data_IF_732640815545
#
_entry.id   IF_732640815545
#
_cell.length_a   1.000
_cell.length_b   1.000
_cell.length_c   1.000
_cell.angle_alpha   90.00
_cell.angle_beta   90.00
_cell.angle_gamma   90.00
#
_symmetry.space_group_name_H-M   'P 1'
#
loop_
_entity.id
_entity.type
_entity.pdbx_description
1 polymer ?
#
# COMPACT_ATOMS: atom_id res chain seq x y z
N UNK A 1 -23.77 -1.34 13.29
CA UNK A 1 -23.84 0.25 12.57
C UNK A 1 -22.26 0.70 13.38
N UNK A 2 -21.30 0.47 12.25
CA UNK A 2 -19.98 1.02 13.17
C UNK A 2 -19.79 2.73 12.87
N UNK A 3 -20.07 3.42 14.18
CA UNK A 3 -19.78 5.02 13.71
C UNK A 3 -18.15 5.22 14.52
N UNK A 4 -17.94 6.71 13.69
CA UNK A 4 -16.77 6.90 14.08
C UNK A 4 -17.40 7.99 14.38
N UNK A 5 -16.45 8.42 16.10
CA UNK A 5 -17.00 9.44 17.04
C UNK A 5 -15.37 10.34 17.45
N UNK A 6 -15.77 11.46 17.69
CA UNK A 6 -14.40 12.47 17.95
C UNK A 6 -14.24 11.59 19.42
N UNK A 7 -13.41 11.72 19.60
CA UNK A 7 -12.86 11.21 20.91
C UNK A 7 -13.43 12.49 22.22
N UNK A 8 -12.93 13.36 21.72
CA UNK A 8 -13.24 14.72 22.70
C UNK A 8 -14.52 15.49 22.62
N UNK A 9 -15.24 15.27 21.22
CA UNK A 9 -16.78 16.09 21.27
C UNK A 9 -17.83 15.00 21.75
N UNK A 10 -17.22 13.62 21.20
CA UNK A 10 -18.62 12.25 20.84
C UNK A 10 -19.59 12.32 19.82
N UNK A 11 -18.90 13.65 19.21
CA UNK A 11 -19.52 13.39 17.67
C UNK A 11 -19.46 13.10 16.56
N UNK A 12 -20.52 12.57 15.77
CA UNK A 12 -19.95 11.81 14.44
C UNK A 12 -19.17 12.47 13.36
N UNK A 13 -18.14 11.80 13.68
CA UNK A 13 -17.28 12.42 12.36
C UNK A 13 -17.47 11.93 10.62
N UNK A 14 -18.61 12.61 9.95
CA UNK A 14 -18.80 12.54 8.99
C UNK A 14 -17.91 12.19 7.94
N UNK A 15 -17.19 11.74 7.85
CA UNK A 15 -16.02 11.26 6.66
C UNK A 15 -16.63 11.14 5.29
N UNK A 16 -16.10 11.65 3.94
CA UNK A 16 -16.44 11.75 3.05
C UNK A 16 -16.18 10.58 2.49
N UNK A 17 -17.32 9.83 1.72
CA UNK A 17 -17.11 8.77 1.08
C UNK A 17 -16.65 8.51 0.58
N UNK A 18 -14.96 8.34 0.12
CA UNK A 18 -13.89 7.98 -0.99
C UNK A 18 -13.57 6.53 -1.02
N UNK A 19 -13.20 5.69 -1.62
CA UNK A 19 -12.54 4.58 -1.91
C UNK A 19 -10.56 5.31 -1.96
N UNK A 20 -10.68 6.04 -1.52
CA UNK A 20 -8.68 6.58 -1.05
C UNK A 20 -8.25 5.81 -1.27
N UNK A 21 -7.98 5.66 0.32
CA UNK A 21 -7.32 4.55 1.39
C UNK A 21 -7.58 3.35 1.38
N UNK A 22 -8.91 3.00 0.96
CA UNK A 22 -9.43 1.87 1.12
C UNK A 22 -9.15 0.80 -0.14
N UNK A 23 -9.15 1.58 -1.37
CA UNK A 23 -8.24 1.37 -2.94
C UNK A 23 -7.39 1.07 -2.93
N UNK A 24 -6.65 1.83 -2.72
CA UNK A 24 -4.83 1.50 -2.50
C UNK A 24 -4.38 -0.10 -1.86
N UNK A 25 -5.18 0.02 -0.32
CA UNK A 25 -4.98 -1.15 0.59
C UNK A 25 -5.36 -2.35 -0.56
N UNK A 26 -6.78 -2.38 -1.24
CA UNK A 26 -7.46 -3.32 -1.48
C UNK A 26 -6.59 -4.05 -2.61
N UNK A 27 -6.10 -2.83 -3.44
CA UNK A 27 -5.49 -2.85 -4.87
C UNK A 27 -3.83 -3.53 -4.52
N UNK A 28 -3.45 -3.40 -3.26
CA UNK A 28 -2.10 -3.73 -3.01
C UNK A 28 -2.27 -5.38 -2.65
N UNK A 29 -3.16 -5.58 -1.92
CA UNK A 29 -3.86 -7.24 -1.43
C UNK A 29 -4.15 -7.87 -2.03
N UNK A 30 -5.67 -7.67 -3.42
CA UNK A 30 -6.26 -8.44 -4.38
C UNK A 30 -6.20 -7.59 -5.24
N UNK A 31 -5.12 -6.89 -6.03
CA UNK A 31 -5.39 -5.67 -7.48
C UNK A 31 -6.61 -5.27 -7.52
N UNK A 32 -7.32 -5.51 -6.77
CA UNK A 32 -8.81 -4.62 -7.03
C UNK A 32 -10.16 -6.26 -7.79
N UNK A 33 -9.04 -7.21 -8.01
CA UNK A 33 -9.76 -8.21 -8.34
C UNK A 33 -11.05 -9.01 -7.54
N UNK A 34 -12.10 -9.77 -7.88
CA UNK A 34 -12.49 -10.54 -6.97
C UNK A 34 -12.22 -11.87 -6.39
N UNK A 35 -12.34 -11.96 -5.41
CA UNK A 35 -12.01 -14.12 -5.03
C UNK A 35 -12.07 -14.63 -5.91
N UNK A 36 -11.15 -15.82 -6.15
CA UNK A 36 -9.88 -15.85 -5.48
C UNK A 36 -8.93 -14.91 -6.66
N UNK A 37 -8.77 -14.48 -7.85
CA UNK A 37 -7.76 -14.33 -8.37
C UNK A 37 -6.71 -13.13 -7.93
N UNK A 38 -7.60 -12.29 -7.24
CA UNK A 38 -6.78 -11.14 -6.62
C UNK A 38 -5.89 -11.63 -5.44
N UNK A 39 -5.85 -12.41 -4.64
CA UNK A 39 -5.25 -13.16 -3.27
C UNK A 39 -4.25 -14.00 -4.23
N UNK A 40 -4.65 -15.23 -4.84
CA UNK A 40 -3.51 -15.76 -5.56
C UNK A 40 -2.40 -15.65 -6.43
N UNK A 41 -2.85 -14.05 -7.00
CA UNK A 41 -1.63 -13.32 -8.06
C UNK A 41 -0.89 -12.56 -6.88
N UNK A 42 -1.70 -12.01 -5.88
CA UNK A 42 -0.81 -10.83 -4.96
C UNK A 42 0.18 -12.01 -4.15
N UNK A 43 -0.30 -13.15 -3.89
CA UNK A 43 0.04 -14.41 -2.86
C UNK A 43 1.12 -15.07 -3.69
N UNK A 44 1.36 -15.02 -4.86
CA UNK A 44 2.13 -15.61 -6.01
C UNK A 44 3.28 -15.10 -5.77
N UNK A 45 3.10 -13.80 -5.97
CA UNK A 45 4.42 -12.85 -6.28
C UNK A 45 4.82 -12.56 -4.89
N UNK A 46 4.46 -12.40 -3.63
CA UNK A 46 4.90 -13.15 -2.21
C UNK A 46 5.63 -14.16 -2.21
N UNK A 47 6.21 -14.58 -2.91
CA UNK A 47 6.17 -16.76 -2.68
C UNK A 47 7.32 -17.15 -2.09
N UNK A 48 7.67 -16.02 -1.07
CA UNK A 48 8.52 -16.67 0.46
C UNK A 48 7.69 -17.07 1.45
N UNK A 49 6.29 -16.72 1.57
CA UNK A 49 5.51 -16.71 2.62
C UNK A 49 5.05 -18.52 2.74
N UNK A 50 4.49 -19.10 1.20
CA UNK A 50 4.01 -20.76 1.58
C UNK A 50 4.80 -21.46 1.75
N UNK A 51 6.54 -21.13 1.38
CA UNK A 51 7.00 -22.69 2.10
C UNK A 51 7.63 -23.06 3.51
N UNK A 52 7.61 -22.29 3.90
CA UNK A 52 7.11 -22.36 5.98
C UNK A 52 6.32 -23.33 5.95
N UNK A 53 5.04 -22.58 5.84
CA UNK A 53 3.29 -23.05 5.97
C UNK A 53 3.52 -24.66 5.49
N UNK A 54 3.92 -24.60 4.25
CA UNK A 54 3.90 -26.10 3.55
C UNK A 54 4.85 -27.35 4.36
N UNK A 55 5.69 -26.28 4.56
CA UNK A 55 7.34 -27.80 5.89
C UNK A 55 6.98 -28.08 6.73
N UNK A 56 5.54 -27.24 8.19
CA UNK A 56 5.52 -27.21 9.05
C UNK A 56 3.99 -27.85 8.93
N UNK A 57 2.55 -27.61 8.06
CA UNK A 57 1.65 -27.70 8.49
C UNK A 57 0.96 -28.57 6.97
N UNK A 58 0.09 -29.69 7.49
CA UNK A 58 -0.16 -30.79 6.87
C UNK A 58 -1.64 -29.64 5.74
N UNK A 59 -2.26 -28.91 6.25
CA UNK A 59 -2.95 -28.11 5.48
C UNK A 59 -2.84 -26.52 6.16
N UNK A 60 -2.72 -25.31 4.75
CA UNK A 60 -2.85 -23.97 4.77
C UNK A 60 -4.01 -23.66 5.75
N UNK A 61 -5.32 -24.66 6.22
CA UNK A 61 -6.01 -24.11 6.99
C UNK A 61 -5.75 -24.23 8.67
N UNK A 62 -4.86 -25.30 8.60
CA UNK A 62 -4.29 -25.82 10.20
C UNK A 62 -3.68 -24.77 10.63
N UNK A 63 -2.73 -24.32 10.13
CA UNK A 63 -1.87 -22.97 10.28
C UNK A 63 -2.80 -21.99 10.39
N UNK A 64 -3.74 -21.49 9.59
CA UNK A 64 -4.75 -20.65 9.67
C UNK A 64 -5.30 -20.42 11.27
N UNK A 65 -5.78 -21.69 11.53
CA UNK A 65 -6.48 -21.67 12.80
C UNK A 65 -5.17 -21.82 13.90
N UNK A 66 -4.23 -21.81 13.96
CA UNK A 66 -3.07 -21.91 14.97
C UNK A 66 -3.10 -20.27 15.32
N UNK A 67 -2.68 -19.52 13.85
CA UNK A 67 -2.24 -18.38 13.76
C UNK A 67 -3.48 -17.23 14.20
N UNK A 68 -4.73 -17.33 13.87
CA UNK A 68 -5.85 -16.60 14.49
C UNK A 68 -6.99 -17.88 14.65
N UNK A 69 -6.33 -17.53 16.19
CA UNK A 69 -7.20 -18.88 17.21
C UNK A 69 -8.26 -17.60 17.63
N UNK A 70 -9.86 -18.32 17.46
CA UNK A 70 -10.87 -17.53 17.46
C UNK A 70 -10.92 -17.64 18.53
N UNK A 71 -11.21 -16.47 19.93
CA UNK A 71 -11.76 -16.92 21.37
C UNK A 71 -12.76 -17.88 21.33
N UNK A 72 -13.11 -18.54 22.10
CA UNK A 72 -14.79 -19.16 22.03
C UNK A 72 -15.15 -18.52 22.07
N UNK A 73 -16.27 -17.55 21.83
CA UNK A 73 -17.55 -16.86 22.23
C UNK A 73 -18.48 -17.53 22.88
N UNK A 74 -18.50 -17.51 24.09
CA UNK A 74 -19.62 -18.37 25.13
C UNK A 74 -20.93 -17.45 24.29
N UNK A 75 -22.12 -18.39 24.06
CA UNK A 75 -23.76 -17.64 23.29
C UNK A 75 -24.17 -16.98 24.73
N UNK A 76 -24.70 -16.27 24.35
CA UNK A 76 -25.20 -15.01 25.53
C UNK A 76 -27.03 -16.04 25.90
N UNK A 77 -26.58 -15.97 27.00
CA UNK A 77 -27.60 -17.13 28.21
C UNK A 77 -28.88 -16.05 28.70
N UNK A 78 -28.53 -14.61 28.61
CA UNK A 78 -29.47 -13.97 29.06
C UNK A 78 -29.98 -13.82 30.32
N UNK A 79 -29.04 -14.39 31.22
CA UNK A 79 -28.95 -14.04 32.59
C UNK A 79 -27.77 -12.70 32.78
N UNK A 80 -28.90 -11.55 33.85
CA UNK A 80 -28.00 -10.16 34.18
C UNK A 80 -26.94 -10.44 35.24
N UNK A 81 -25.87 -10.06 34.29
CA UNK A 81 -24.68 -10.28 35.92
C UNK A 81 -24.14 -9.09 35.75
N UNK A 82 -23.70 -8.28 36.78
CA UNK A 82 -22.65 -7.06 36.92
C UNK A 82 -21.17 -7.11 35.79
N UNK A 83 -21.20 -6.48 35.30
CA UNK A 83 -19.93 -6.62 34.53
C UNK A 83 -18.33 -6.09 35.58
N UNK A 84 -17.55 -7.10 36.11
CA UNK A 84 -16.67 -6.55 36.93
C UNK A 84 -15.54 -5.30 36.68
N UNK A 85 -15.25 -4.69 37.02
CA UNK A 85 -14.48 -3.20 36.91
C UNK A 85 -13.32 -3.67 35.95
N UNK A 86 -12.60 -3.04 34.39
CA UNK A 86 -12.15 -3.76 34.11
C UNK A 86 -10.51 -3.18 34.32
N UNK A 87 -10.29 -2.03 35.25
CA UNK A 87 -9.08 -1.57 35.97
C UNK A 87 -7.79 -2.87 36.33
N UNK A 88 -8.92 -3.31 37.22
CA UNK A 88 -7.92 -4.60 37.95
C UNK A 88 -7.69 -5.39 36.99
N UNK A 89 -8.52 -5.96 36.09
CA UNK A 89 -8.29 -6.86 34.70
C UNK A 89 -6.81 -6.67 34.17
N UNK A 90 -6.77 -5.05 33.38
CA UNK A 90 -6.16 -4.79 33.00
C UNK A 90 -4.66 -4.78 33.76
N UNK A 91 -4.67 -4.35 35.12
CA UNK A 91 -3.54 -4.39 36.09
C UNK A 91 -3.08 -5.93 36.02
N UNK A 92 -3.97 -7.07 36.30
CA UNK A 92 -3.50 -8.32 36.23
C UNK A 92 -2.97 -8.82 35.06
N UNK A 93 -3.09 -7.98 33.98
CA UNK A 93 -2.81 -8.73 32.57
C UNK A 93 -1.45 -7.81 32.37
N UNK A 94 -1.52 -6.95 32.73
CA UNK A 94 0.24 -6.51 32.40
C UNK A 94 0.95 -6.69 33.40
N UNK A 95 1.03 -7.29 34.90
CA UNK A 95 1.68 -7.92 35.81
C UNK A 95 2.12 -9.51 35.56
N UNK A 96 1.19 -9.95 34.52
CA UNK A 96 1.49 -11.22 34.15
C UNK A 96 2.48 -11.19 33.14
N UNK A 97 2.41 -10.29 32.12
CA UNK A 97 3.63 -9.83 30.88
C UNK A 97 4.52 -9.38 31.23
N UNK A 98 5.99 -10.06 30.65
CA UNK A 98 6.79 -9.53 31.18
C UNK A 98 7.53 -8.11 30.44
N UNK A 99 6.79 -8.10 29.41
CA UNK A 99 7.11 -7.08 28.45
C UNK A 99 5.76 -6.72 27.72
N UNK A 100 5.73 -5.35 27.70
CA UNK A 100 4.32 -4.89 26.77
C UNK A 100 3.09 -4.21 27.74
N UNK A 101 1.81 -3.33 27.77
CA UNK A 101 1.00 -2.87 27.91
C UNK A 101 -0.04 -3.40 27.51
N UNK A 102 -1.38 -3.83 27.97
CA UNK A 102 -2.63 -3.78 27.23
C UNK A 102 -2.80 -2.87 25.97
N UNK A 103 -2.81 -3.60 25.04
CA UNK A 103 -3.25 -2.54 24.22
C UNK A 103 -4.56 -2.26 23.62
N UNK A 104 -5.27 -3.25 23.88
CA UNK A 104 -6.63 -3.81 23.45
C UNK A 104 -7.64 -4.23 24.48
N UNK A 105 -9.17 -3.77 24.94
CA UNK A 105 -9.97 -4.50 25.59
C UNK A 105 -10.76 -4.65 24.65
N UNK A 106 -11.18 -6.21 24.63
CA UNK A 106 -12.98 -6.17 23.86
C UNK A 106 -13.79 -7.00 25.12
N UNK A 107 -15.11 -6.21 24.95
CA UNK A 107 -15.70 -6.86 26.28
C UNK A 107 -16.62 -7.65 25.28
N UNK A 108 -17.16 -9.15 25.54
CA UNK A 108 -18.03 -9.07 24.61
C UNK A 108 -19.34 -9.99 26.16
N UNK A 109 -20.65 -9.75 25.19
CA UNK A 109 -22.04 -10.11 25.98
C UNK A 109 -22.01 -9.29 27.44
N UNK A 110 -21.72 -8.17 26.65
CA UNK A 110 -21.99 -6.89 28.39
C UNK A 110 -22.97 -7.03 29.31
N UNK A 111 -23.06 -7.42 30.09
CA UNK A 111 -24.40 -7.13 30.93
C UNK A 111 -24.86 -8.71 31.24
N UNK A 112 -24.23 -9.58 30.82
CA UNK A 112 -24.83 -11.14 30.75
C UNK A 112 -23.60 -12.37 31.63
N UNK A 113 -24.31 -13.10 32.75
CA UNK A 113 -23.58 -13.88 33.09
C UNK A 113 -22.34 -14.91 32.39
N UNK A 114 -22.41 -14.57 31.01
CA UNK A 114 -21.73 -15.47 30.06
C UNK A 114 -20.12 -14.05 29.13
N UNK A 115 -20.58 -12.82 29.97
CA UNK A 115 -19.77 -11.98 29.41
C UNK A 115 -18.29 -12.07 29.65
N UNK A 116 -17.50 -11.95 28.64
CA UNK A 116 -15.73 -12.30 28.28
C UNK A 116 -15.53 -10.28 28.32
N UNK A 117 -14.01 -10.84 28.96
CA UNK A 117 -13.02 -9.58 28.78
C UNK A 117 -11.98 -9.91 28.30
N UNK A 118 -11.38 -10.13 27.06
CA UNK A 118 -10.17 -10.26 26.20
C UNK A 118 -9.21 -9.08 26.58
N UNK A 119 -7.85 -9.41 26.89
CA UNK A 119 -6.78 -8.51 26.75
C UNK A 119 -6.09 -8.49 25.46
N UNK A 120 -5.98 -8.04 25.01
CA UNK A 120 -4.68 -8.19 24.26
C UNK A 120 -3.24 -7.19 23.96
N UNK A 121 -2.26 -7.64 24.20
CA UNK A 121 -0.73 -6.96 23.96
C UNK A 121 -1.09 -5.53 22.94
N UNK A 122 -0.34 -4.49 23.40
CA UNK A 122 -0.05 -3.60 22.65
C UNK A 122 1.04 -4.49 22.35
N UNK A 123 1.31 -4.34 20.29
CA UNK A 123 2.36 -4.50 19.86
C UNK A 123 3.29 -3.54 19.28
N UNK A 124 2.92 -1.57 19.71
CA UNK A 124 3.92 -0.92 18.93
C UNK A 124 5.54 -0.97 19.69
N UNK A 125 6.05 -0.94 18.72
CA UNK A 125 7.83 -0.96 18.73
C UNK A 125 7.87 -2.64 18.40
N UNK A 126 7.27 -3.39 18.66
CA UNK A 126 7.29 -4.76 18.13
C UNK A 126 7.29 -5.12 16.34
N UNK A 127 8.70 -5.95 15.76
CA UNK A 127 8.48 -6.24 14.70
C UNK A 127 7.49 -7.57 14.42
N UNK A 128 7.51 -8.11 15.58
CA UNK A 128 6.57 -9.53 14.97
C UNK A 128 5.27 -8.97 16.21
N UNK A 129 4.04 -8.65 15.21
CA UNK A 129 2.44 -8.33 15.64
C UNK A 129 2.28 -9.01 17.08
N UNK A 130 1.72 -8.36 18.19
CA UNK A 130 1.44 -9.90 19.10
C UNK A 130 -0.18 -9.88 19.03
N UNK A 131 -0.55 -10.96 18.12
CA UNK A 131 -1.72 -11.45 17.57
C UNK A 131 -2.31 -12.69 18.89
N UNK A 132 -1.22 -12.96 19.82
CA UNK A 132 -1.38 -14.28 20.34
C UNK A 132 -1.52 -14.32 21.63
N UNK A 133 -1.22 -13.07 22.56
CA UNK A 133 -0.76 -13.09 24.21
C UNK A 133 -1.87 -13.00 24.45
N UNK A 134 -2.86 -12.73 24.07
CA UNK A 134 -4.53 -12.56 24.40
C UNK A 134 -4.80 -13.32 25.85
N UNK A 135 -5.18 -12.63 27.14
CA UNK A 135 -5.95 -13.33 28.31
C UNK A 135 -7.74 -13.10 28.31
N UNK A 136 -8.13 -14.21 28.63
CA UNK A 136 -9.55 -14.46 28.61
C UNK A 136 -9.84 -14.09 29.87
N UNK A 137 -10.80 -12.85 30.64
CA UNK A 137 -11.22 -12.98 31.99
C UNK A 137 -12.61 -13.27 31.64
N UNK A 138 -13.44 -14.14 32.49
CA UNK A 138 -14.81 -13.71 33.10
C UNK A 138 -15.10 -12.40 33.31
N UNK A 139 -16.17 -11.86 32.62
CA UNK A 139 -16.89 -10.61 32.99
C UNK A 139 -17.83 -10.78 34.03
N UNK A 140 -18.16 -11.24 34.61
CA UNK A 140 -18.71 -11.66 35.77
C UNK A 140 -18.05 -12.25 37.07
N UNK A 141 -16.95 -12.66 36.89
CA UNK A 141 -16.30 -13.33 38.01
C UNK A 141 -15.24 -12.56 38.19
N UNK A 142 -14.87 -11.93 37.15
CA UNK A 142 -12.91 -11.77 36.97
C UNK A 142 -12.10 -12.50 37.02
N UNK A 143 -12.46 -14.12 37.12
CA UNK A 143 -11.50 -15.40 36.78
C UNK A 143 -11.13 -15.14 35.48
N UNK A 144 -9.69 -15.88 35.38
CA UNK A 144 -9.08 -16.15 34.46
C UNK A 144 -9.84 -17.14 33.80
N UNK A 145 -10.29 -17.29 32.34
CA UNK A 145 -10.52 -18.55 31.59
C UNK A 145 -9.95 -18.73 30.72
N UNK A 146 -9.11 -18.32 30.37
CA UNK A 146 -7.86 -19.19 28.87
C UNK A 146 -6.65 -18.17 28.83
N UNK A 147 -5.86 -18.55 28.37
CA UNK A 147 -4.52 -17.93 28.30
C UNK A 147 -3.99 -18.89 27.00
N UNK A 148 -3.80 -18.05 26.22
CA UNK A 148 -3.38 -18.02 24.95
C UNK A 148 -1.82 -18.87 24.92
N UNK A 149 -1.67 -20.13 24.14
CA UNK A 149 0.08 -20.76 24.91
C UNK A 149 0.81 -19.67 23.93
N UNK A 150 2.69 -19.77 24.01
CA UNK A 150 3.42 -19.88 23.51
C UNK A 150 3.14 -19.87 22.36
N UNK A 151 3.21 -19.21 21.29
CA UNK A 151 3.62 -19.67 20.12
C UNK A 151 4.36 -20.13 19.55
N UNK A 152 4.19 -21.17 18.17
CA UNK A 152 4.72 -22.35 17.69
C UNK A 152 6.18 -21.01 16.93
N UNK A 153 7.03 -21.93 16.56
CA UNK A 153 8.30 -20.82 15.96
C UNK A 153 7.93 -20.26 14.25
N UNK A 154 7.15 -21.37 13.49
CA UNK A 154 6.43 -21.05 12.45
C UNK A 154 5.32 -19.88 12.37
N UNK A 155 4.53 -19.46 13.27
CA UNK A 155 4.03 -18.48 13.43
C UNK A 155 4.79 -16.96 13.98
N UNK A 156 6.01 -17.42 14.49
CA UNK A 156 7.14 -16.15 14.83
C UNK A 156 7.75 -15.53 13.50
N UNK A 157 8.09 -16.54 12.48
CA UNK A 157 8.49 -16.24 11.58
C UNK A 157 7.60 -15.69 10.24
N UNK A 158 6.40 -16.12 10.50
CA UNK A 158 5.54 -15.53 9.71
C UNK A 158 5.11 -14.41 10.10
N UNK A 159 5.09 -14.11 11.18
CA UNK A 159 4.40 -13.07 11.83
C UNK A 159 5.44 -12.16 11.75
N UNK A 160 6.79 -12.24 12.22
CA UNK A 160 8.01 -11.29 12.00
C UNK A 160 7.91 -10.80 10.25
N UNK A 161 7.33 -11.46 9.07
CA UNK A 161 7.76 -11.37 7.83
C UNK A 161 6.72 -10.57 7.57
N UNK A 162 5.13 -10.56 8.64
CA UNK A 162 4.30 -9.68 8.27
C UNK A 162 4.50 -8.60 8.77
N UNK A 163 5.15 -8.37 9.94
CA UNK A 163 5.58 -7.20 10.49
C UNK A 163 6.63 -6.31 9.86
N UNK A 164 7.43 -6.75 9.20
CA UNK A 164 8.65 -6.07 8.67
C UNK A 164 7.66 -5.67 7.09
N UNK A 165 7.04 -6.92 6.81
CA UNK A 165 5.90 -5.68 5.76
C UNK A 165 5.40 -4.84 5.89
N UNK A 166 4.34 -4.13 6.42
CA UNK A 166 3.50 -3.82 6.91
C UNK A 166 4.20 -2.70 8.12
N UNK A 167 5.25 -2.60 8.59
CA UNK A 167 6.04 -1.68 9.24
C UNK A 167 5.50 -0.87 10.26
N UNK A 168 4.76 -1.52 10.90
CA UNK A 168 3.96 -1.11 12.26
C UNK A 168 4.88 -0.41 12.79
N UNK A 169 5.84 -1.20 13.16
CA UNK A 169 7.01 -1.15 14.29
C UNK A 169 7.59 -0.16 14.29
N UNK A 170 7.69 0.49 13.09
CA UNK A 170 8.88 1.60 12.44
C UNK A 170 8.19 2.85 12.92
N UNK A 171 9.08 3.76 14.19
CA UNK A 171 8.72 5.17 14.21
C UNK A 171 9.14 5.65 13.25
N UNK A 172 9.18 7.39 13.28
CA UNK A 172 8.77 8.33 11.85
C UNK A 172 9.97 8.03 11.71
N UNK A 173 11.52 7.82 11.84
CA UNK A 173 12.76 8.30 11.26
C UNK A 173 12.51 7.06 10.30
N UNK A 174 12.47 5.53 10.84
CA UNK A 174 12.84 4.88 10.24
C UNK A 174 11.58 4.20 9.38
N UNK A 175 10.18 4.95 9.27
CA UNK A 175 9.27 4.67 8.22
C UNK A 175 10.10 5.88 6.80
N UNK A 176 10.93 6.73 7.25
CA UNK A 176 11.23 7.40 6.09
C UNK A 176 12.40 6.65 5.08
N UNK A 177 13.12 6.23 6.44
CA UNK A 177 14.08 5.22 5.88
C UNK A 177 13.86 3.64 5.31
N UNK A 178 12.75 2.85 5.46
CA UNK A 178 11.62 2.44 4.55
C UNK A 178 11.23 2.89 3.38
N UNK A 179 10.82 3.89 3.13
CA UNK A 179 10.49 4.93 2.35
C UNK A 179 11.57 5.36 1.11
N UNK A 180 12.86 6.00 1.40
CA UNK A 180 13.36 6.01 0.95
C UNK A 180 14.34 4.89 0.49
N UNK A 181 14.41 3.56 0.94
CA UNK A 181 15.21 2.72 0.51
C UNK A 181 13.95 2.12 -0.59
N UNK A 182 12.74 1.94 -0.30
CA UNK A 182 12.41 1.45 -1.16
C UNK A 182 12.18 2.16 -2.29
N UNK A 183 12.08 3.48 -2.64
CA UNK A 183 12.01 4.19 -3.77
C UNK A 183 13.49 3.88 -4.68
N UNK A 184 14.39 3.93 -3.84
CA UNK A 184 16.03 3.76 -4.34
C UNK A 184 16.12 2.20 -4.61
N UNK A 185 15.70 1.40 -3.97
CA UNK A 185 15.01 -0.20 -4.94
C UNK A 185 14.42 -0.18 -5.91
N UNK A 186 13.13 0.95 -6.22
CA UNK A 186 12.12 1.16 -7.76
C UNK A 186 13.63 1.94 -8.43
N UNK A 187 14.04 2.90 -8.26
CA UNK A 187 14.54 3.22 -9.01
C UNK A 187 15.99 2.64 -9.79
N UNK A 188 16.61 1.77 -8.70
CA UNK A 188 17.46 0.07 -9.30
C UNK A 188 16.97 -0.61 -9.84
N UNK A 189 16.21 -1.07 -9.79
CA UNK A 189 15.48 -1.94 -10.36
C UNK A 189 15.34 -1.36 -11.98
N UNK A 190 14.51 -0.24 -12.01
CA UNK A 190 13.59 0.20 -13.25
C UNK A 190 15.03 1.17 -14.08
N UNK A 191 16.04 1.22 -13.50
CA UNK A 191 17.30 1.95 -14.61
C UNK A 191 18.02 0.41 -14.85
N UNK A 192 18.15 -0.55 -14.14
CA UNK A 192 18.39 -2.06 -15.09
C UNK A 192 17.84 -2.08 -15.82
N UNK A 193 16.50 -2.06 -15.79
CA UNK A 193 15.79 -2.66 -17.01
C UNK A 193 15.96 -1.22 -18.49
N UNK A 194 15.77 -0.30 -18.09
CA UNK A 194 16.27 0.49 -19.11
C UNK A 194 17.14 -0.19 -19.74
N UNK A 195 18.43 0.29 -18.83
CA UNK A 195 20.09 0.04 -19.02
C UNK A 195 19.88 -1.47 -20.43
N UNK A 196 19.69 -2.60 -19.49
CA UNK A 196 19.31 -3.93 -20.54
C UNK A 196 18.83 -3.83 -21.62
N UNK A 197 17.16 -2.84 -21.19
CA UNK A 197 16.52 -3.05 -22.53
C UNK A 197 17.59 -1.92 -23.84
N UNK A 198 18.41 -1.00 -23.41
CA UNK A 198 19.21 -0.37 -24.45
C UNK A 198 20.30 -1.01 -25.22
N UNK A 199 20.85 -1.75 -24.02
CA UNK A 199 21.95 -2.75 -24.75
C UNK A 199 21.62 -3.39 -25.69
N UNK A 200 20.02 -4.28 -25.39
CA UNK A 200 19.55 -5.03 -26.79
C UNK A 200 19.01 -4.84 -27.85
N UNK A 201 18.54 -3.33 -27.19
CA UNK A 201 18.30 -2.38 -28.93
C UNK A 201 19.56 -2.14 -29.69
N UNK A 202 20.74 -2.11 -29.29
CA UNK A 202 21.80 -1.68 -29.56
C UNK A 202 22.47 -3.50 -30.33
N UNK A 203 22.25 -4.45 -29.75
CA UNK A 203 22.72 -5.77 -30.62
C UNK A 203 21.86 -5.93 -31.29
N UNK A 204 20.25 -5.67 -31.45
CA UNK A 204 19.68 -6.52 -32.77
C UNK A 204 19.28 -5.01 -33.50
N UNK A 205 19.95 -4.14 -33.59
CA UNK A 205 19.95 -2.70 -34.71
C UNK A 205 21.16 -3.29 -35.35
N UNK A 206 22.32 -3.99 -35.16
CA UNK A 206 22.75 -4.48 -36.40
C UNK A 206 22.54 -5.93 -37.01
N UNK A 207 21.40 -6.66 -36.44
CA UNK A 207 20.70 -7.58 -37.23
C UNK A 207 19.31 -7.35 -37.82
N UNK A 208 18.88 -6.15 -38.28
CA UNK A 208 17.91 -5.15 -38.42
C UNK A 208 16.55 -5.48 -38.34
N UNK A 209 16.14 -6.10 -37.06
CA UNK A 209 14.80 -6.93 -36.78
C UNK A 209 15.05 -6.66 -35.37
N UNK A 210 13.89 -5.43 -34.80
CA UNK A 210 13.49 -5.81 -33.79
C UNK A 210 12.34 -6.88 -32.83
N UNK A 211 12.96 -7.43 -32.14
CA UNK A 211 11.75 -8.68 -31.59
C UNK A 211 10.56 -7.75 -31.14
N UNK A 212 9.51 -8.80 -31.22
CA UNK A 212 8.37 -8.70 -30.86
C UNK A 212 8.50 -8.72 -29.28
N UNK A 213 9.20 -9.15 -28.18
CA UNK A 213 9.47 -9.38 -27.16
C UNK A 213 9.86 -8.12 -26.67
N UNK A 214 11.10 -7.89 -26.94
CA UNK A 214 11.72 -6.38 -27.09
C UNK A 214 10.93 -5.02 -26.70
N UNK A 215 9.95 -5.31 -27.72
CA UNK A 215 8.86 -4.42 -28.00
C UNK A 215 7.65 -4.84 -26.86
N UNK A 216 7.52 -5.29 -26.39
CA UNK A 216 6.98 -6.00 -25.43
C UNK A 216 7.49 -5.30 -23.48
N UNK A 217 8.29 -5.71 -23.81
CA UNK A 217 9.32 -5.26 -22.52
C UNK A 217 9.18 -3.54 -22.29
N UNK A 218 9.73 -2.92 -23.58
CA UNK A 218 9.72 -1.39 -23.38
C UNK A 218 7.92 -0.96 -23.67
N UNK A 219 7.47 -1.71 -23.92
CA UNK A 219 5.66 -0.68 -23.47
C UNK A 219 5.24 -1.03 -22.17
N UNK A 220 5.64 -2.30 -21.52
CA UNK A 220 5.69 -2.71 -20.16
C UNK A 220 6.19 -1.61 -19.34
N UNK A 221 7.50 -1.20 -19.01
CA UNK A 221 8.55 -0.40 -18.96
C UNK A 221 7.85 0.91 -18.52
N UNK A 222 7.45 1.28 -19.67
CA UNK A 222 6.39 2.70 -19.81
C UNK A 222 5.17 2.77 -19.44
N UNK A 223 4.76 1.89 -19.92
CA UNK A 223 2.99 1.55 -19.05
C UNK A 223 3.38 1.63 -16.88
N UNK A 224 4.49 0.60 -16.99
CA UNK A 224 4.47 0.56 -15.57
C UNK A 224 4.99 1.37 -14.64
N UNK A 225 6.18 1.71 -15.11
CA UNK A 225 6.74 3.07 -14.06
C UNK A 225 6.21 4.66 -14.55
N UNK A 226 6.26 5.29 -15.47
CA UNK A 226 5.30 6.38 -15.41
C UNK A 226 3.79 6.47 -15.76
N UNK A 227 3.66 5.47 -16.60
CA UNK A 227 1.92 5.35 -16.89
C UNK A 227 1.18 4.84 -15.54
N UNK A 228 1.63 4.52 -14.39
CA UNK A 228 1.26 3.99 -13.22
C UNK A 228 1.31 5.24 -12.68
N UNK A 229 2.11 6.24 -12.46
CA UNK A 229 2.24 7.37 -11.77
C UNK A 229 1.16 8.05 -12.21
N UNK A 230 0.93 8.53 -13.51
CA UNK A 230 -0.13 8.96 -14.29
C UNK A 230 -1.39 8.42 -13.54
N UNK A 231 -1.67 7.46 -13.50
CA UNK A 231 -3.14 6.54 -12.87
C UNK A 231 -2.76 6.86 -11.74
N UNK A 232 -1.97 6.85 -10.71
CA UNK A 232 -2.08 7.82 -9.29
C UNK A 232 -2.22 9.12 -9.32
N UNK A 233 -1.91 9.83 -9.97
CA UNK A 233 -2.16 11.16 -10.09
C UNK A 233 -3.48 11.61 -10.43
N UNK A 234 -4.62 11.03 -11.36
CA UNK A 234 -5.40 10.84 -12.31
C UNK A 234 -6.76 10.36 -11.24
N UNK A 235 -6.44 9.61 -10.31
CA UNK A 235 -7.20 9.21 -8.85
C UNK A 235 -7.26 9.94 -7.81
N UNK A 236 -6.39 10.80 -8.15
CA UNK A 236 -6.25 12.37 -6.76
C UNK A 236 -6.97 13.24 -7.93
N UNK A 237 -6.93 13.80 -9.31
CA UNK A 237 -8.09 14.27 -10.00
C UNK A 237 -9.20 14.39 -9.80
N UNK A 238 -9.24 12.79 -10.12
CA UNK A 238 -10.91 12.49 -10.35
C UNK A 238 -11.84 12.57 -8.65
N UNK A 239 -10.58 12.57 -7.69
CA UNK A 239 -11.59 12.55 -5.68
C UNK A 239 -11.67 13.94 -5.96
N UNK A 240 -10.93 14.86 -6.43
CA UNK A 240 -11.25 16.33 -6.53
C UNK A 240 -12.52 16.70 -7.35
N UNK A 241 -12.90 16.68 -8.47
CA UNK A 241 -13.30 16.52 -9.30
C UNK A 241 -15.03 16.08 -9.10
N UNK A 242 -14.64 14.62 -9.19
CA UNK A 242 -15.83 14.52 -9.17
C UNK A 242 -17.24 15.19 -7.37
N UNK A 243 -18.26 15.41 -8.23
CA UNK A 243 -18.73 15.73 -6.67
C UNK A 243 -19.38 14.81 -6.00
N UNK A 244 -19.76 15.55 -4.60
CA UNK A 244 -19.98 14.49 -3.17
C UNK A 244 -21.46 13.57 -3.70
N UNK A 245 -21.99 14.16 -4.12
CA UNK A 245 -23.59 13.49 -4.45
C UNK A 245 -23.95 12.78 -5.45
N UNK A 246 -22.67 12.44 -6.39
CA UNK A 246 -22.42 11.79 -7.22
C UNK A 246 -22.47 10.04 -7.25
N UNK A 247 -23.58 9.72 -7.77
CA UNK A 247 -23.74 8.19 -7.20
C UNK A 247 -22.46 7.00 -7.81
N UNK A 248 -22.48 6.03 -6.86
CA UNK A 248 -21.41 5.24 -7.43
C UNK A 248 -19.96 5.96 -7.80
N UNK A 249 -19.67 7.37 -7.23
CA UNK A 249 -18.37 7.79 -7.60
C UNK A 249 -17.01 6.86 -6.85
N UNK A 250 -17.22 6.79 -5.97
CA UNK A 250 -16.08 5.79 -5.49
C UNK A 250 -15.85 4.44 -6.52
N UNK A 251 -16.82 3.79 -7.88
CA UNK A 251 -16.15 3.11 -8.73
C UNK A 251 -15.51 3.88 -9.74
N UNK A 252 -16.30 5.42 -10.04
CA UNK A 252 -16.06 6.28 -11.36
C UNK A 252 -14.30 6.60 -10.38
N UNK A 253 -13.92 6.32 -9.27
CA UNK A 253 -12.24 7.10 -9.04
C UNK A 253 -11.73 6.17 -9.31
N UNK A 254 -11.72 4.61 -9.10
CA UNK A 254 -11.29 3.68 -9.83
C UNK A 254 -10.94 3.12 -11.08
N UNK A 255 -12.30 3.37 -11.81
CA UNK A 255 -12.41 3.31 -13.40
C UNK A 255 -11.74 4.52 -13.89
N UNK A 256 -11.69 5.68 -13.49
CA UNK A 256 -10.70 6.76 -13.72
C UNK A 256 -9.51 6.45 -13.83
N UNK A 257 -8.55 5.64 -12.72
CA UNK A 257 -7.33 5.31 -12.55
C UNK A 257 -6.97 3.97 -13.76
N UNK A 258 -7.84 2.82 -13.69
CA UNK A 258 -7.65 1.91 -14.43
C UNK A 258 -7.55 2.39 -16.00
N UNK A 259 -8.85 3.30 -16.29
CA UNK A 259 -8.90 3.99 -17.58
C UNK A 259 -7.52 5.07 -17.99
N UNK A 260 -6.80 5.82 -17.08
CA UNK A 260 -6.02 6.38 -17.74
C UNK A 260 -4.83 5.36 -17.13
N UNK A 261 -4.53 4.54 -17.10
CA UNK A 261 -3.66 3.52 -16.88
C UNK A 261 -3.02 2.37 -18.45
N UNK A 262 -4.53 2.18 -18.84
CA UNK A 262 -5.01 1.18 -19.94
C UNK A 262 -4.58 2.52 -21.45
N UNK A 263 -4.78 3.42 -20.88
CA UNK A 263 -4.68 4.57 -22.28
C UNK A 263 -2.95 4.54 -22.13
N UNK A 264 -2.37 4.97 -21.09
CA UNK A 264 -1.00 4.40 -20.93
C UNK A 264 -0.18 3.42 -21.52
N UNK A 265 -0.97 2.51 -21.86
CA UNK A 265 -0.75 0.96 -22.45
C UNK A 265 -0.47 1.43 -24.00
N UNK A 266 -2.16 1.81 -24.24
CA UNK A 266 -2.24 2.13 -25.65
C UNK A 266 -1.36 3.18 -26.11
N UNK A 267 -1.14 4.31 -25.23
CA UNK A 267 0.29 5.03 -25.44
C UNK A 267 1.72 4.33 -26.00
N UNK A 268 2.17 3.69 -25.22
CA UNK A 268 3.21 3.02 -25.38
C UNK A 268 3.60 2.20 -26.78
N UNK A 269 2.10 1.73 -26.75
CA UNK A 269 2.31 0.64 -28.11
C UNK A 269 2.84 1.60 -29.46
N UNK A 270 1.56 2.53 -29.60
CA UNK A 270 1.59 3.46 -30.62
C UNK A 270 3.34 4.55 -30.22
N UNK A 271 3.63 4.70 -29.40
CA UNK A 271 4.54 5.74 -29.63
C UNK A 271 6.01 5.39 -29.93
N UNK A 272 6.50 5.82 -30.12
CA UNK A 272 8.40 5.51 -30.01
C UNK A 272 8.83 5.59 -28.87
N UNK A 273 9.41 4.41 -27.99
CA UNK A 273 10.07 4.32 -26.58
C UNK A 273 10.20 5.74 -25.70
N UNK A 274 11.61 6.04 -26.11
CA UNK A 274 12.01 7.56 -25.69
C UNK A 274 10.94 8.58 -25.17
N UNK A 275 9.97 8.69 -26.96
CA UNK A 275 9.16 9.90 -26.85
C UNK A 275 7.90 9.46 -25.71
N UNK A 276 7.57 7.99 -25.68
CA UNK A 276 6.61 8.14 -24.81
C UNK A 276 6.93 8.20 -23.33
N UNK A 277 8.26 7.70 -22.91
CA UNK A 277 8.68 8.05 -21.61
C UNK A 277 8.92 9.30 -21.36
N UNK A 278 8.67 10.61 -21.92
CA UNK A 278 9.01 12.04 -22.12
C UNK A 278 7.68 12.23 -21.84
N UNK A 279 6.45 11.54 -22.77
CA UNK A 279 5.61 12.66 -22.54
C UNK A 279 4.51 11.78 -21.61
N UNK A 280 4.99 10.73 -21.44
CA UNK A 280 4.22 10.36 -19.71
C UNK A 280 4.97 10.68 -18.35
N UNK A 281 6.35 10.62 -18.59
CA UNK A 281 6.79 11.68 -17.71
C UNK A 281 6.42 13.16 -17.43
N UNK A 282 6.22 13.39 -18.37
CA UNK A 282 6.06 14.80 -18.37
C UNK A 282 4.18 15.49 -18.34
N UNK A 283 3.54 14.42 -18.27
CA UNK A 283 2.22 14.20 -18.24
C UNK A 283 1.91 13.76 -17.03
N UNK A 284 2.54 13.12 -15.94
CA UNK A 284 3.11 12.76 -14.62
C UNK A 284 3.17 13.89 -14.06
N UNK A 285 4.13 14.97 -14.26
CA UNK A 285 4.98 15.86 -13.84
C UNK A 285 3.28 17.39 -13.82
N UNK A 286 2.87 17.23 -14.63
CA UNK A 286 1.84 18.41 -14.73
C UNK A 286 0.99 18.02 -13.82
N UNK A 287 0.29 16.59 -14.05
CA UNK A 287 -0.60 16.02 -13.01
C UNK A 287 -0.35 16.58 -11.54
N UNK A 288 0.97 15.99 -11.00
CA UNK A 288 1.47 15.69 -10.21
C UNK A 288 1.81 17.24 -9.32
N UNK A 289 2.13 18.07 -9.89
CA UNK A 289 2.69 19.94 -9.45
C UNK A 289 0.90 20.23 -9.79
N UNK A 290 -0.08 19.75 -10.41
CA UNK A 290 -1.15 20.14 -10.59
C UNK A 290 -1.93 20.67 -9.35
N UNK A 291 -2.10 19.29 -8.66
CA UNK A 291 -2.81 19.14 -7.30
C UNK A 291 -3.10 20.38 -6.63
N UNK A 292 -2.18 20.81 -5.71
CA UNK A 292 -2.27 21.84 -5.10
C UNK A 292 -3.24 22.77 -5.52
N UNK A 293 -2.67 22.96 -6.67
CA UNK A 293 -3.40 24.19 -7.90
C UNK A 293 -5.05 24.17 -8.09
N UNK A 294 -5.15 22.35 -7.98
CA UNK A 294 -6.82 21.84 -7.88
C UNK A 294 -6.99 22.19 -6.77
N UNK A 295 -6.52 22.02 -5.86
CA UNK A 295 -6.86 21.93 -4.18
C UNK A 295 -7.51 23.39 -4.24
N UNK A 296 -6.67 24.31 -4.31
CA UNK A 296 -6.87 25.82 -4.63
C UNK A 296 -8.19 26.17 -5.23
N UNK A 297 -8.53 25.67 -6.33
CA UNK A 297 -9.90 25.87 -6.76
C UNK A 297 -10.89 24.87 -6.61
N UNK A 298 -11.00 24.03 -5.72
CA UNK A 298 -11.92 22.88 -5.55
C UNK A 298 -12.09 23.35 -3.94
N UNK A 299 -11.64 23.67 -3.42
CA UNK A 299 -11.33 23.50 -2.05
C UNK A 299 -10.89 24.77 -1.24
N UNK A 300 -10.90 25.79 -1.65
CA UNK A 300 -10.17 27.18 -1.80
C UNK A 300 -9.51 27.14 -0.38
N UNK A 301 -8.72 25.84 -0.15
CA UNK A 301 -7.71 25.68 0.66
C UNK A 301 -6.09 25.44 -0.06
N UNK A 302 -5.43 25.88 0.06
CA UNK A 302 -4.30 25.61 -0.54
C UNK A 302 -2.20 25.85 -0.04
N UNK A 303 -1.84 25.16 0.21
CA UNK A 303 -0.88 24.82 0.63
C UNK A 303 -0.05 25.70 1.67
N UNK A 304 -0.48 26.98 1.36
CA UNK A 304 0.13 28.03 2.42
C UNK A 304 -0.53 28.26 3.40
N UNK A 305 -2.33 28.23 3.36
CA UNK A 305 -3.16 28.37 3.93
C UNK A 305 -3.38 26.78 5.17
N UNK A 306 -2.85 25.84 4.52
CA UNK A 306 -2.62 24.55 5.38
C UNK A 306 -1.44 24.40 6.13
N UNK A 307 -0.58 25.34 5.95
CA UNK A 307 0.44 25.56 6.99
C UNK A 307 0.25 26.33 7.63
N UNK A 308 -0.34 27.81 7.56
CA UNK A 308 -1.11 28.53 8.34
C UNK A 308 -2.17 27.74 9.21
N UNK A 309 -2.80 27.47 9.08
CA UNK A 309 -3.90 26.28 10.13
C UNK A 309 -3.36 25.35 10.61
N UNK A 310 -2.09 24.91 10.90
CA UNK A 310 -1.31 23.79 11.42
C UNK A 310 -2.04 22.58 10.61
N UNK A 311 -1.98 22.38 9.32
CA UNK A 311 -2.59 21.23 8.76
C UNK A 311 -1.42 20.34 8.27
N UNK A 312 -0.22 19.53 9.24
CA UNK A 312 0.66 18.87 8.77
C UNK A 312 0.32 17.90 7.64
N UNK A 313 -0.64 17.07 7.62
CA UNK A 313 -1.14 16.40 6.95
C UNK A 313 -1.03 16.82 5.19
N UNK A 314 -2.11 17.86 5.25
CA UNK A 314 -2.55 18.08 4.12
C UNK A 314 -1.21 19.11 3.33
N UNK A 315 -0.63 19.83 4.18
CA UNK A 315 0.62 20.15 3.73
C UNK A 315 1.91 19.49 3.18
N UNK A 316 1.70 18.79 4.14
CA UNK A 316 2.83 16.90 3.78
C UNK A 316 2.33 16.43 2.82
N UNK A 317 1.12 16.50 2.16
CA UNK A 317 0.87 15.25 0.64
C UNK A 317 0.96 16.64 -0.46
N UNK A 318 0.74 17.97 -0.20
CA UNK A 318 0.68 18.96 -1.28
C UNK A 318 2.46 19.07 -1.60
N UNK A 319 2.98 19.11 -0.41
CA UNK A 319 4.60 19.47 -1.05
C UNK A 319 5.05 17.82 -1.67
N UNK A 320 4.81 16.73 -0.88
CA UNK A 320 5.11 15.62 -1.94
C UNK A 320 4.67 15.30 -3.56
N UNK A 321 3.69 15.96 -3.68
CA UNK A 321 2.85 15.71 -4.94
C UNK A 321 3.54 17.03 -5.61
N UNK A 322 3.88 17.81 -5.17
CA UNK A 322 5.29 19.07 -5.76
C UNK A 322 6.22 18.41 -5.83
N UNK A 323 7.03 17.76 -5.25
CA UNK A 323 8.42 17.17 -5.37
C UNK A 323 7.92 16.02 -5.92
N UNK A 324 7.49 15.28 -6.30
CA UNK A 324 7.23 13.95 -6.99
C UNK A 324 7.14 14.47 -8.35
N UNK A 325 6.27 15.70 -8.71
CA UNK A 325 5.95 16.04 -9.65
C UNK A 325 7.04 16.95 -10.29
N UNK A 326 7.93 17.80 -9.90
CA UNK A 326 9.80 17.89 -10.35
C UNK A 326 10.36 17.00 -10.27
N UNK A 327 10.41 16.31 -9.85
CA UNK A 327 11.34 14.94 -9.98
C UNK A 327 10.92 14.24 -11.42
N UNK A 328 9.57 14.02 -11.67
CA UNK A 328 9.18 13.13 -12.91
C UNK A 328 9.27 14.17 -14.03
N UNK A 329 9.40 15.60 -13.79
CA UNK A 329 9.67 16.81 -14.82
C UNK A 329 10.88 16.50 -15.09
N UNK A 330 12.03 16.64 -14.22
CA UNK A 330 13.65 16.22 -14.49
C UNK A 330 14.01 15.19 -15.42
N UNK A 331 12.90 13.82 -14.84
CA UNK A 331 13.19 12.88 -15.58
C UNK A 331 13.12 12.87 -16.72
N UNK A 332 11.83 13.31 -17.09
CA UNK A 332 11.19 13.86 -18.48
C UNK A 332 12.62 14.53 -19.09
N UNK A 333 13.12 15.19 -19.16
CA UNK A 333 14.36 15.98 -19.46
C UNK A 333 15.35 15.24 -19.66
N UNK A 334 15.60 13.91 -19.14
CA UNK A 334 16.47 12.78 -19.17
C UNK A 334 16.37 12.11 -20.21
N UNK A 335 15.08 12.13 -21.01
CA UNK A 335 14.32 11.49 -21.70
C UNK A 335 14.46 12.14 -23.46
N UNK A 336 15.06 12.77 -23.38
CA UNK A 336 15.35 14.27 -24.62
C UNK A 336 15.39 13.01 -26.02
N UNK A 337 14.59 13.29 -27.02
CA UNK A 337 14.84 12.62 -28.53
C UNK A 337 16.34 13.04 -28.89
N UNK A 338 16.89 11.90 -29.01
CA UNK A 338 18.07 12.56 -30.16
C UNK A 338 17.66 13.10 -31.05
N UNK A 339 18.42 14.42 -31.26
CA UNK A 339 17.99 15.31 -32.62
C UNK A 339 18.51 13.88 -33.96
N UNK A 340 17.63 14.09 -34.86
CA UNK A 340 17.71 13.84 -36.06
C UNK A 340 19.31 13.55 -36.85
N UNK A 341 20.06 14.20 -36.53
CA UNK A 341 21.44 14.73 -36.75
C UNK A 341 22.30 13.43 -35.87
N UNK A 342 22.17 13.21 -34.85
CA UNK A 342 22.64 12.75 -34.25
C UNK A 342 22.92 11.03 -34.16
N UNK A 343 21.23 10.95 -34.41
CA UNK A 343 21.12 9.37 -35.05
C UNK A 343 21.46 8.57 -36.61
N UNK A 344 21.59 10.05 -37.20
CA UNK A 344 22.26 9.68 -38.38
C UNK A 344 23.62 9.53 -38.22
N UNK A 345 24.23 10.12 -37.53
CA UNK A 345 25.64 9.59 -37.23
C UNK A 345 25.95 8.31 -36.17
N UNK A 346 25.15 8.26 -35.30
CA UNK A 346 25.38 6.67 -34.40
C UNK A 346 25.17 5.59 -35.54
N UNK A 347 24.03 5.80 -36.88
CA UNK A 347 23.54 4.84 -37.70
C UNK A 347 25.19 4.75 -38.53
N UNK A 348 25.57 5.77 -39.08
CA UNK A 348 27.09 5.90 -39.65
C UNK A 348 28.09 5.28 -39.05
N UNK A 349 28.53 5.64 -37.91
CA UNK A 349 29.62 5.14 -36.99
C UNK A 349 29.10 3.28 -36.80
N UNK A 350 28.23 3.14 -36.99
CA UNK A 350 27.89 1.50 -36.76
C UNK A 350 28.08 0.84 -38.10
N UNK A 351 28.35 1.62 -38.97
CA UNK A 351 28.60 0.67 -40.49
C UNK A 351 30.35 0.57 -40.40
N UNK A 352 30.52 -1.05 -40.83
CA UNK A 352 31.62 -0.89 -40.74
C UNK A 352 32.56 -0.31 -42.06
N UNK A 353 33.37 0.54 -41.26
CA UNK A 353 34.38 1.22 -42.64
C UNK A 353 35.02 0.20 -42.94
N UNK A 354 34.37 -0.24 -44.27
CA UNK A 354 35.87 -1.04 -45.22
C UNK A 354 36.85 -0.69 -45.58
N UNK A 355 37.83 -0.61 -44.74
CA UNK A 355 39.38 -0.32 -45.36
C UNK A 355 39.77 -1.29 -45.84
N UNK A 356 39.97 -0.40 -47.36
CA UNK A 356 40.36 -1.18 -48.52
C UNK A 356 41.72 -0.83 -48.61
#
# INVERSE_FOLDING_TARGET
>A
MRKLLDPQTGSEVQARDTRGGDFFYRFHYQLQMPYPWGRWLATSAAMVMPASILSQYDTVQAFYREAYPTPEMLKREGKPAPLVALAPLVNAANAKWDSGQVGRVIVNNPGDSTATVLLTRDDKGSIVPDRGGALTFSGASGALLNEVPERPVALLISSGMYGLHVGHFAEPLLRWMYFIFGVAGTAMIGTGLVMWLGKRQLKHAKTGVLPLELRLVEVLNIASMPGLMIAVASFFWANRLLPSGFTGRADWEVSVFFTCWALSVVHALVRKGRSAWREQLGLGAVLFAGLPLLDLLTSGRYLLGSLMSGSWVMTAFDLTALVTGLFLGWAALKFKALPAAETARVALQAIPRESH
#
